data_IF_138985945172
#
_entry.id   IF_138985945172
#
_cell.length_a   1.000
_cell.length_b   1.000
_cell.length_c   1.000
_cell.angle_alpha   90.00
_cell.angle_beta   90.00
_cell.angle_gamma   90.00
#
_symmetry.space_group_name_H-M   'P 1'
#
loop_
_entity.id
_entity.type
_entity.pdbx_description
1 polymer ?
#
# COMPACT_ATOMS: atom_id res chain seq x y z
N UNK A 1 -6.92 12.65 -3.69
CA UNK A 1 -5.84 12.18 -2.67
C UNK A 1 -5.05 13.59 -2.26
N UNK A 2 -5.10 13.56 -1.21
CA UNK A 2 -4.26 14.79 -0.27
C UNK A 2 -2.96 14.01 0.31
N UNK A 3 -1.78 14.47 0.27
CA UNK A 3 -0.49 13.46 0.32
C UNK A 3 -0.54 14.21 2.49
N UNK A 4 -0.10 13.21 2.82
CA UNK A 4 0.04 13.72 4.60
C UNK A 4 1.08 14.58 4.81
N UNK A 5 0.98 15.80 4.58
CA UNK A 5 1.52 17.04 5.59
C UNK A 5 2.10 17.52 6.88
N UNK A 6 1.64 16.32 7.50
CA UNK A 6 1.45 16.93 8.59
C UNK A 6 2.64 15.86 9.35
N UNK A 7 2.69 14.32 9.12
CA UNK A 7 3.79 13.52 10.13
C UNK A 7 5.30 13.93 9.12
N UNK A 8 5.32 14.60 8.14
CA UNK A 8 6.60 14.71 7.23
C UNK A 8 8.01 13.26 7.28
N UNK A 9 7.74 12.35 7.75
CA UNK A 9 8.11 11.18 7.78
C UNK A 9 7.83 9.85 6.97
N UNK A 10 7.08 10.31 5.74
CA UNK A 10 6.77 9.92 4.87
C UNK A 10 6.58 8.38 4.51
N UNK A 11 7.61 7.25 4.33
CA UNK A 11 6.64 5.98 3.80
C UNK A 11 7.93 5.14 5.20
N UNK A 12 8.84 6.10 6.19
CA UNK A 12 9.53 5.45 7.49
C UNK A 12 8.23 5.28 8.28
N UNK A 13 7.10 6.04 8.81
CA UNK A 13 6.46 5.68 9.46
C UNK A 13 5.76 4.61 9.13
N UNK A 14 5.14 4.37 8.03
CA UNK A 14 3.99 3.40 7.75
C UNK A 14 4.95 2.24 8.42
N UNK A 15 6.59 2.06 7.40
CA UNK A 15 7.23 0.61 7.93
C UNK A 15 7.08 0.58 8.75
N UNK A 16 7.58 1.61 9.93
CA UNK A 16 7.79 1.52 11.61
C UNK A 16 6.96 0.58 12.40
N UNK A 17 5.55 0.70 11.54
CA UNK A 17 4.42 0.70 12.17
C UNK A 17 3.82 -0.75 12.10
N UNK A 18 4.24 -1.23 10.47
CA UNK A 18 3.81 -2.62 9.87
C UNK A 18 5.21 -3.11 9.11
N UNK A 19 6.19 -3.30 9.91
CA UNK A 19 7.47 -4.16 9.53
C UNK A 19 8.32 -4.62 10.38
N UNK A 20 9.19 -5.45 10.51
CA UNK A 20 9.66 -6.02 11.68
C UNK A 20 11.00 -5.14 12.07
N UNK A 21 11.76 -4.49 11.09
CA UNK A 21 12.44 -3.63 10.92
C UNK A 21 12.48 -2.54 10.62
N UNK A 22 11.77 -1.98 10.32
CA UNK A 22 10.97 -0.88 10.53
C UNK A 22 11.65 -0.06 9.11
N UNK A 23 11.24 -1.03 7.82
CA UNK A 23 11.70 -0.58 6.56
C UNK A 23 10.88 -1.11 5.63
N UNK A 24 10.37 -0.28 4.26
CA UNK A 24 10.00 -0.52 3.43
C UNK A 24 10.10 -2.42 2.99
N UNK A 25 9.24 -3.45 2.81
CA UNK A 25 9.59 -4.22 2.22
C UNK A 25 9.60 -4.61 0.96
N UNK A 26 9.04 -4.19 -0.05
CA UNK A 26 8.58 -4.34 -1.19
C UNK A 26 8.44 -2.87 -1.87
N UNK A 27 8.77 -3.42 -3.68
CA UNK A 27 8.40 -1.66 -4.24
C UNK A 27 7.26 -2.15 -5.45
N UNK A 28 6.53 -1.32 -5.51
CA UNK A 28 5.45 -1.09 -6.41
C UNK A 28 5.36 0.41 -7.41
N UNK A 29 6.10 -0.45 -8.70
CA UNK A 29 6.20 0.12 -9.59
C UNK A 29 7.32 1.32 -9.54
N UNK A 30 8.51 -0.21 -8.26
CA UNK A 30 9.67 1.16 -8.36
C UNK A 30 9.70 2.54 -6.90
N UNK A 31 8.17 2.19 -6.78
CA UNK A 31 8.14 3.41 -5.21
C UNK A 31 8.50 2.18 -3.62
N UNK A 32 9.36 2.30 -2.82
CA UNK A 32 8.89 1.83 -1.77
C UNK A 32 7.89 1.24 -0.81
N UNK A 33 7.36 0.46 -1.12
CA UNK A 33 6.69 -0.18 -0.19
C UNK A 33 6.06 -1.33 1.20
N UNK A 34 4.80 -0.90 1.91
CA UNK A 34 4.38 -1.71 3.05
C UNK A 34 3.30 -2.34 3.20
N UNK A 35 3.18 -3.74 3.48
CA UNK A 35 1.79 -3.93 3.59
C UNK A 35 0.98 -3.51 4.96
N UNK A 36 0.00 -3.11 5.30
CA UNK A 36 -0.32 -2.97 6.51
C UNK A 36 -1.75 -3.68 6.75
N UNK A 37 -2.26 -3.90 8.40
CA UNK A 37 -3.65 -4.25 7.98
C UNK A 37 -3.82 -6.08 7.66
N UNK A 38 -2.81 -6.65 7.29
CA UNK A 38 -2.66 -8.04 6.53
C UNK A 38 -3.81 -9.03 7.71
N UNK A 39 -4.51 -9.28 6.87
CA UNK A 39 -5.43 -11.14 7.21
C UNK A 39 -5.99 -11.62 6.22
N UNK A 40 -6.53 -12.69 6.54
CA UNK A 40 -7.12 -13.31 4.99
C UNK A 40 -8.45 -13.04 4.31
N UNK A 41 -8.71 -11.65 4.54
CA UNK A 41 -9.67 -11.28 4.08
C UNK A 41 -9.35 -9.29 3.87
N UNK A 42 -8.59 -8.82 4.22
CA UNK A 42 -7.91 -7.49 3.62
C UNK A 42 -6.31 -7.77 3.77
N UNK A 43 -6.09 -6.82 3.19
CA UNK A 43 -4.88 -6.56 3.10
C UNK A 43 -4.76 -4.95 2.59
N UNK A 44 -3.77 -3.75 3.42
CA UNK A 44 -3.58 -2.97 2.61
C UNK A 44 -1.95 -2.39 2.36
N UNK A 45 -1.59 -0.88 1.45
CA UNK A 45 -0.69 -0.91 1.02
C UNK A 45 0.06 0.58 0.82
N UNK A 46 0.79 1.05 1.90
CA UNK A 46 1.55 2.00 1.93
C UNK A 46 2.46 2.06 0.96
N UNK A 47 2.12 3.20 0.19
CA UNK A 47 3.68 3.75 -0.93
C UNK A 47 3.71 4.86 -0.76
N UNK A 48 5.58 5.26 -0.45
CA UNK A 48 6.00 6.30 -0.67
C UNK A 48 6.21 6.79 -2.09
N UNK A 49 5.82 8.09 -2.31
CA UNK A 49 5.94 9.21 -3.35
C UNK A 49 6.79 9.64 -3.40
N UNK A 50 7.13 10.59 -2.35
CA UNK A 50 8.26 10.88 -1.83
C UNK A 50 9.11 10.63 -0.58
N UNK A 51 9.62 12.05 -0.22
CA UNK A 51 10.51 11.66 1.27
C UNK A 51 9.64 11.75 2.42
N UNK A 52 8.34 12.36 2.00
CA UNK A 52 7.13 13.11 2.87
C UNK A 52 5.93 12.32 3.03
N UNK A 53 5.96 12.43 1.41
CA UNK A 53 4.49 11.68 0.90
C UNK A 53 4.24 10.23 0.85
N UNK A 54 2.89 9.91 1.34
CA UNK A 54 2.85 8.52 1.06
C UNK A 54 1.22 8.40 0.97
N UNK A 55 0.70 7.59 0.25
CA UNK A 55 -0.53 7.09 0.13
C UNK A 55 -0.88 5.67 0.41
N UNK A 56 -2.24 5.46 0.57
CA UNK A 56 -2.41 4.38 1.09
C UNK A 56 -3.95 3.46 0.91
N UNK A 57 -3.64 2.48 0.06
CA UNK A 57 -4.36 1.76 -0.64
C UNK A 57 -5.22 0.61 0.84
N UNK A 58 -5.82 0.44 0.88
CA UNK A 58 -6.65 -0.47 1.47
C UNK A 58 -8.04 -1.43 1.36
N UNK A 59 -7.59 -2.75 0.83
CA UNK A 59 -8.85 -3.48 0.47
C UNK A 59 -9.59 -4.51 0.92
N UNK A 60 -10.50 -5.03 1.21
CA UNK A 60 -11.51 -6.02 2.01
C UNK A 60 -12.24 -6.83 0.85
N UNK A 61 -11.89 -8.26 0.88
CA UNK A 61 -12.45 -9.13 -0.05
C UNK A 61 -14.16 -9.73 1.21
N UNK A 62 -14.77 -9.09 -0.03
CA UNK A 62 -16.03 -8.80 0.43
C UNK A 62 -16.27 -10.68 0.59
N UNK A 63 -17.74 -11.05 1.37
CA UNK A 63 -18.12 -12.55 0.78
C UNK A 63 -18.36 -13.22 -0.28
N UNK A 64 -18.08 -12.39 -1.76
CA UNK A 64 -18.78 -12.94 -2.59
C UNK A 64 -17.24 -12.95 -3.51
N UNK A 65 -16.05 -12.16 -3.03
CA UNK A 65 -14.99 -12.16 -3.88
C UNK A 65 -14.12 -13.63 -2.90
N UNK A 66 -14.64 -14.00 -2.05
CA UNK A 66 -13.72 -15.40 -1.25
C UNK A 66 -13.29 -16.46 -2.05
N UNK A 67 -14.26 -17.06 -3.18
CA UNK A 67 -14.32 -17.69 -4.22
C UNK A 67 -12.85 -17.11 -5.50
N UNK A 68 -13.26 -16.44 -5.50
CA UNK A 68 -12.24 -15.92 -7.01
C UNK A 68 -10.62 -15.96 -6.46
N UNK A 69 -10.14 -16.39 -7.40
CA UNK A 69 -8.62 -17.05 -7.32
C UNK A 69 -8.01 -15.45 -7.51
N UNK A 70 -8.98 -14.27 -7.99
CA UNK A 70 -7.93 -13.35 -8.39
C UNK A 70 -7.86 -12.47 -6.91
N UNK A 71 -8.36 -12.73 -6.29
CA UNK A 71 -8.77 -12.24 -4.23
C UNK A 71 -7.95 -12.82 -3.58
N UNK A 72 -7.90 -14.05 -3.96
CA UNK A 72 -7.08 -15.22 -3.05
C UNK A 72 -5.82 -14.77 -2.26
N UNK A 73 -5.21 -13.72 -2.93
CA UNK A 73 -4.33 -12.60 -2.06
C UNK A 73 -4.53 -11.42 -2.06
N UNK A 74 -5.06 -10.83 -0.80
CA UNK A 74 -5.51 -9.70 -0.84
C UNK A 74 -4.46 -8.59 -0.76
N UNK A 75 -3.35 -9.06 -0.68
CA UNK A 75 -1.97 -8.39 -0.28
C UNK A 75 -1.54 -7.48 -1.80
N UNK A 76 -1.70 -8.87 -3.20
CA UNK A 76 -1.14 -8.92 -4.15
C UNK A 76 -1.93 -7.96 -4.96
N UNK A 77 -3.49 -8.20 -4.18
CA UNK A 77 -4.34 -7.35 -5.21
C UNK A 77 -4.43 -5.40 -4.20
N UNK A 78 -4.19 -5.45 -3.31
CA UNK A 78 -3.65 -4.08 -2.67
C UNK A 78 -2.73 -3.26 -3.68
N UNK A 79 -1.46 -4.24 -3.89
CA UNK A 79 -0.33 -3.53 -4.62
C UNK A 79 -0.75 -3.41 -6.07
N UNK A 80 -1.68 -4.08 -6.84
CA UNK A 80 -2.15 -4.03 -7.95
C UNK A 80 -2.59 -2.65 -8.20
N UNK A 81 -4.13 -2.42 -6.80
CA UNK A 81 -4.33 -1.02 -6.91
C UNK A 81 -3.59 0.51 -6.69
N UNK A 82 -2.02 -0.17 -6.30
CA UNK A 82 -1.39 0.93 -6.03
C UNK A 82 -1.02 1.26 -7.26
N UNK A 83 -0.91 0.36 -7.68
CA UNK A 83 0.35 0.01 -9.18
C UNK A 83 -0.87 1.34 -10.37
N UNK A 84 -2.02 1.21 -10.17
CA UNK A 84 -3.69 1.59 -11.16
C UNK A 84 -3.24 3.01 -10.42
N UNK A 85 -3.32 3.64 -9.27
CA UNK A 85 -3.32 5.19 -8.91
C UNK A 85 -1.71 5.63 -9.09
N UNK A 86 -0.55 4.64 -9.40
CA UNK A 86 0.54 5.58 -9.62
C UNK A 86 0.60 5.54 -11.34
N UNK A 87 0.69 4.50 -11.95
CA UNK A 87 -0.28 4.82 -13.53
C UNK A 87 -1.06 6.46 -13.57
N UNK A 88 -1.83 7.07 -12.46
CA UNK A 88 -2.39 7.98 -12.95
C UNK A 88 -2.10 9.35 -12.19
N UNK A 89 -0.47 8.78 -11.23
CA UNK A 89 -0.28 10.42 -11.15
C UNK A 89 0.57 11.23 -11.95
N UNK A 90 -0.46 12.75 -12.04
CA UNK A 90 0.51 13.78 -12.45
C UNK A 90 2.71 13.80 -12.79
N UNK A 91 2.90 14.12 -13.93
CA UNK A 91 4.24 14.10 -13.77
C UNK A 91 5.03 15.03 -12.79
N UNK A 92 5.74 14.54 -12.45
CA UNK A 92 6.27 15.43 -11.14
C UNK A 92 6.89 17.20 -11.73
#
# INVERSE_FOLDING_TARGET
MAPDTVQGQGIRTAAFNNSEDGKPTHRVQGYPAVHGGKNDLRCGTFVGTSKTDVFYVSFTVGSDGRGDPEYADPCAMSDRIAGMVLENLPPA
#
